data_IF_052008579437
#
_entry.id   IF_052008579437
#
_cell.length_a   1.000
_cell.length_b   1.000
_cell.length_c   1.000
_cell.angle_alpha   90.00
_cell.angle_beta   90.00
_cell.angle_gamma   90.00
#
_symmetry.space_group_name_H-M   'P 1'
#
loop_
_entity.id
_entity.type
_entity.pdbx_description
1 polymer ?
#
# COMPACT_ATOMS: atom_id res chain seq x y z
N UNK A 1 -3.52 72.92 50.10
CA UNK A 1 -4.95 72.51 49.57
C UNK A 1 -4.95 71.37 48.87
N UNK A 2 -5.05 70.28 49.99
CA UNK A 2 -5.81 68.91 48.99
C UNK A 2 -7.23 69.02 48.87
N UNK A 3 -7.87 68.46 47.67
CA UNK A 3 -7.52 67.46 47.21
C UNK A 3 -8.14 67.27 46.11
N UNK A 4 -8.05 65.91 45.40
CA UNK A 4 -8.97 64.85 44.97
C UNK A 4 -8.54 63.33 44.56
N UNK A 5 -8.95 61.99 45.11
CA UNK A 5 -9.31 61.37 44.81
C UNK A 5 -10.41 60.74 43.59
N UNK A 6 -9.94 60.08 43.08
CA UNK A 6 -11.26 59.58 41.96
C UNK A 6 -10.80 58.33 41.84
N UNK A 7 -12.21 57.64 41.59
CA UNK A 7 -12.41 56.00 41.53
C UNK A 7 -12.70 55.42 40.65
N UNK A 8 -12.08 54.27 40.41
CA UNK A 8 -12.28 53.03 39.51
C UNK A 8 -13.11 53.08 38.09
N UNK A 9 -12.98 52.25 37.25
CA UNK A 9 -13.65 50.44 37.59
C UNK A 9 -11.90 49.38 36.73
N UNK A 10 -12.26 48.40 36.99
CA UNK A 10 -11.43 47.26 36.42
C UNK A 10 -12.82 46.73 35.32
N UNK A 11 -12.25 46.47 34.15
CA UNK A 11 -12.15 46.06 32.81
C UNK A 11 -11.52 45.12 32.47
N UNK A 12 -11.96 43.73 32.43
CA UNK A 12 -11.78 42.34 32.37
C UNK A 12 -11.95 42.29 30.53
N UNK A 13 -10.35 42.18 29.94
CA UNK A 13 -10.02 42.13 28.74
C UNK A 13 -9.58 40.59 28.27
N UNK A 14 -10.91 40.09 27.93
CA UNK A 14 -11.28 38.93 27.61
C UNK A 14 -9.77 38.36 26.43
N UNK A 15 -9.16 37.29 26.55
CA UNK A 15 -7.95 36.61 26.11
C UNK A 15 -8.59 35.45 25.09
N UNK A 16 -8.76 35.99 23.83
CA UNK A 16 -9.29 35.36 22.12
C UNK A 16 -8.37 34.37 21.80
N UNK A 17 -8.63 33.09 22.38
CA UNK A 17 -7.96 32.26 21.58
C UNK A 17 -8.82 31.47 21.09
N UNK A 18 -8.16 31.86 19.52
CA UNK A 18 -8.72 31.26 18.68
C UNK A 18 -8.10 29.88 18.26
N UNK A 19 -8.81 29.17 18.75
CA UNK A 19 -8.34 27.49 18.71
C UNK A 19 -8.89 27.33 17.28
N UNK A 20 -8.19 26.98 16.23
CA UNK A 20 -8.43 26.60 15.13
C UNK A 20 -8.69 25.18 15.09
N UNK A 21 -10.26 24.38 15.40
CA UNK A 21 -11.21 23.20 15.34
C UNK A 21 -10.67 22.78 14.41
N UNK A 22 -9.26 22.16 14.01
CA UNK A 22 -8.85 20.99 13.40
C UNK A 22 -10.46 19.80 13.66
N UNK A 23 -11.48 19.86 12.80
CA UNK A 23 -12.21 18.73 12.83
C UNK A 23 -11.68 17.83 12.35
N UNK A 24 -11.09 16.96 13.54
CA UNK A 24 -10.85 15.19 12.65
C UNK A 24 -11.72 14.70 12.09
N UNK A 25 -12.21 14.31 10.76
CA UNK A 25 -13.35 14.22 10.45
C UNK A 25 -12.73 12.49 10.79
N UNK A 26 -13.58 11.92 11.85
CA UNK A 26 -13.57 10.45 12.50
C UNK A 26 -14.41 9.99 11.73
N UNK A 27 -13.52 8.92 10.27
CA UNK A 27 -14.31 8.27 9.83
C UNK A 27 -13.90 6.84 9.94
N UNK A 28 -14.89 6.75 10.45
CA UNK A 28 -15.11 5.11 11.35
C UNK A 28 -16.59 4.42 10.15
N UNK A 29 -15.72 4.26 9.69
CA UNK A 29 -16.34 2.61 8.67
C UNK A 29 -17.42 1.69 9.65
N UNK A 30 -18.28 1.30 9.03
CA UNK A 30 -19.32 -0.22 9.68
C UNK A 30 -18.20 -1.08 9.72
N UNK A 31 -17.80 -1.69 11.00
CA UNK A 31 -17.42 -3.22 10.71
C UNK A 31 -18.10 -4.12 9.96
N UNK A 32 -16.95 -4.78 9.03
CA UNK A 32 -17.75 -5.50 7.68
C UNK A 32 -17.98 -5.20 6.87
N UNK A 33 -18.00 -3.80 6.41
CA UNK A 33 -18.24 -3.64 5.03
C UNK A 33 -17.20 -3.50 4.20
N UNK A 34 -17.52 -4.55 2.57
CA UNK A 34 -16.97 -4.74 1.71
C UNK A 34 -15.79 -3.63 1.06
N UNK A 35 -14.83 -3.68 0.83
CA UNK A 35 -14.31 -3.04 0.12
C UNK A 35 -14.81 -2.92 -1.81
N UNK A 36 -15.24 -1.51 -2.24
CA UNK A 36 -15.68 -1.42 -3.08
C UNK A 36 -14.82 -0.25 -4.25
N UNK A 37 -14.86 -1.08 -5.40
CA UNK A 37 -13.68 -0.50 -6.28
C UNK A 37 -14.18 0.50 -7.74
N UNK A 38 -14.61 1.37 -8.26
CA UNK A 38 -14.77 1.30 -10.00
C UNK A 38 -14.50 0.34 -10.39
N UNK A 39 -14.56 -0.23 -11.56
CA UNK A 39 -14.34 -0.99 -12.16
C UNK A 39 -13.84 -0.62 -13.21
N UNK A 40 -14.25 0.80 -13.86
CA UNK A 40 -13.53 1.33 -14.89
C UNK A 40 -12.28 2.58 -14.68
N UNK A 41 -12.18 2.94 -13.10
CA UNK A 41 -10.86 3.65 -13.02
C UNK A 41 -10.48 3.50 -12.01
N UNK A 42 -10.73 2.06 -11.26
CA UNK A 42 -9.64 1.60 -10.01
C UNK A 42 -10.27 2.72 -8.67
N UNK A 43 -10.89 3.51 -8.75
CA UNK A 43 -11.09 4.69 -7.42
C UNK A 43 -11.77 4.11 -6.79
N UNK A 44 -11.56 4.33 -5.10
CA UNK A 44 -12.00 3.69 -3.98
C UNK A 44 -13.28 4.30 -4.14
N UNK A 45 -14.43 3.36 -4.04
CA UNK A 45 -16.00 3.70 -3.54
C UNK A 45 -16.49 3.90 -1.98
N UNK A 46 -15.31 3.34 -1.18
CA UNK A 46 -16.05 3.30 0.07
C UNK A 46 -15.25 3.59 0.90
N UNK A 47 -15.06 3.84 2.53
CA UNK A 47 -14.08 3.90 3.72
C UNK A 47 -13.39 2.56 3.70
N UNK A 48 -13.69 1.52 3.28
CA UNK A 48 -12.70 0.18 3.18
C UNK A 48 -11.76 0.30 2.24
N UNK A 49 -12.21 0.56 1.05
CA UNK A 49 -11.32 0.45 0.08
C UNK A 49 -10.46 1.62 0.19
N UNK A 50 -10.59 3.02 0.81
CA UNK A 50 -9.99 3.91 1.23
C UNK A 50 -9.17 3.67 1.83
N UNK A 51 -8.99 2.84 2.89
CA UNK A 51 -8.25 2.17 4.05
C UNK A 51 -7.35 1.30 3.26
N UNK A 52 -7.25 0.66 2.18
CA UNK A 52 -6.61 -0.42 1.80
C UNK A 52 -5.66 0.01 0.83
N UNK A 53 -6.19 1.29 0.30
CA UNK A 53 -4.82 2.00 -0.76
C UNK A 53 -4.56 2.97 0.33
N UNK A 54 -4.88 3.59 1.09
CA UNK A 54 -4.00 4.21 2.29
C UNK A 54 -2.72 3.22 3.31
N UNK A 55 -3.22 2.37 3.13
CA UNK A 55 -2.09 0.86 3.74
C UNK A 55 -1.45 0.69 3.01
N UNK A 56 -1.69 0.31 1.47
CA UNK A 56 -0.75 0.35 0.28
C UNK A 56 -0.02 1.25 -0.09
N UNK A 57 -0.06 2.38 0.36
CA UNK A 57 0.62 3.69 -0.23
C UNK A 57 1.59 3.72 1.19
N UNK A 58 1.30 3.72 2.57
CA UNK A 58 2.16 4.01 3.82
C UNK A 58 3.26 4.17 3.78
N UNK A 59 4.48 3.25 2.64
CA UNK A 59 5.82 3.10 3.10
C UNK A 59 6.16 4.51 2.08
N UNK A 60 5.44 5.55 1.63
CA UNK A 60 6.23 6.86 0.96
C UNK A 60 6.85 8.03 1.55
N UNK A 61 5.80 7.75 3.54
CA UNK A 61 6.20 9.13 4.38
C UNK A 61 7.37 8.26 5.20
N UNK A 62 7.79 7.36 5.38
CA UNK A 62 8.78 7.35 6.78
C UNK A 62 10.28 7.12 5.94
N UNK A 63 10.55 7.58 4.68
CA UNK A 63 11.95 7.93 4.63
C UNK A 63 12.43 9.00 4.62
N UNK A 64 11.85 10.15 5.18
CA UNK A 64 12.04 11.44 5.88
C UNK A 64 12.52 11.81 7.02
N UNK A 65 12.01 11.05 7.96
CA UNK A 65 12.14 11.22 9.45
C UNK A 65 13.27 10.24 10.16
N UNK A 66 14.69 10.99 9.95
CA UNK A 66 15.73 10.59 11.19
C UNK A 66 14.88 10.80 12.65
N UNK A 67 15.10 9.62 12.88
CA UNK A 67 15.05 9.82 14.55
C UNK A 67 15.88 8.17 15.01
N UNK A 68 16.99 8.75 16.03
CA UNK A 68 18.07 8.73 16.38
C UNK A 68 18.33 7.00 17.14
N UNK A 69 19.18 5.97 16.79
CA UNK A 69 19.08 4.79 17.94
C UNK A 69 18.33 3.71 18.07
N UNK A 70 18.82 3.04 17.51
CA UNK A 70 19.21 1.81 17.97
C UNK A 70 20.29 0.95 16.40
N UNK A 71 21.57 0.64 17.13
CA UNK A 71 22.55 -0.64 16.32
C UNK A 71 21.82 -1.34 15.94
N UNK A 72 21.15 -1.60 14.72
CA UNK A 72 20.81 -2.72 13.94
C UNK A 72 22.04 -3.94 13.82
N UNK A 73 22.32 -4.55 15.17
CA UNK A 73 23.25 -5.37 14.95
C UNK A 73 22.86 -6.45 13.75
N UNK A 74 23.85 -7.14 12.85
CA UNK A 74 24.11 -8.06 12.08
C UNK A 74 23.03 -7.90 10.88
N UNK A 75 23.72 -7.55 9.77
CA UNK A 75 22.26 -8.74 8.85
C UNK A 75 22.51 -9.75 8.15
N UNK A 76 22.51 -10.39 9.13
CA UNK A 76 22.44 -11.91 9.40
C UNK A 76 21.28 -12.37 10.49
N UNK A 77 20.40 -12.69 10.22
CA UNK A 77 18.93 -13.06 11.06
C UNK A 77 17.69 -13.29 10.75
N UNK A 78 16.88 -13.29 10.00
CA UNK A 78 15.56 -13.47 10.08
C UNK A 78 15.06 -12.62 8.72
N UNK A 79 16.19 -12.67 7.51
CA UNK A 79 15.36 -11.79 6.38
C UNK A 79 14.99 -12.36 5.36
N UNK A 80 15.25 -13.76 5.92
CA UNK A 80 15.30 -14.90 4.34
C UNK A 80 13.47 -15.53 4.35
N UNK A 81 12.11 -15.47 4.85
CA UNK A 81 11.42 -16.27 4.82
C UNK A 81 10.38 -15.91 4.04
N UNK A 82 10.19 -14.53 3.57
CA UNK A 82 9.16 -14.27 2.44
C UNK A 82 9.50 -14.75 1.21
N UNK A 83 8.67 -15.98 0.22
CA UNK A 83 9.20 -16.04 -1.16
C UNK A 83 8.93 -14.93 -1.66
N UNK A 84 9.86 -14.53 -2.79
CA UNK A 84 9.10 -13.30 -4.12
C UNK A 84 8.31 -13.66 -4.60
N UNK A 85 8.16 -15.10 -4.91
CA UNK A 85 6.65 -15.39 -5.73
C UNK A 85 5.82 -16.16 -5.61
N UNK A 86 4.37 -15.58 -5.07
CA UNK A 86 3.45 -16.54 -5.02
C UNK A 86 2.41 -16.31 -6.04
N UNK A 87 2.20 -17.32 -6.62
CA UNK A 87 0.83 -17.02 -7.81
C UNK A 87 0.55 -18.53 -8.04
N UNK A 88 -0.68 -18.43 -8.60
CA UNK A 88 -1.81 -19.68 -8.95
C UNK A 88 -1.48 -19.50 -10.63
N UNK A 89 -1.63 -20.25 -10.86
CA UNK A 89 -2.12 -21.40 -12.33
C UNK A 89 -3.33 -20.15 -12.65
N UNK A 90 -3.79 -20.25 -14.29
CA UNK A 90 -4.53 -19.39 -14.91
C UNK A 90 -4.20 -17.80 -15.23
N UNK A 91 -5.13 -16.95 -15.85
CA UNK A 91 -5.30 -15.91 -15.70
C UNK A 91 -5.95 -14.84 -14.23
N UNK A 92 -5.05 -13.95 -13.86
CA UNK A 92 -5.41 -13.69 -12.65
C UNK A 92 -4.61 -12.31 -12.61
N UNK A 93 -5.33 -11.39 -11.88
CA UNK A 93 -4.68 -10.21 -11.30
C UNK A 93 -3.18 -10.40 -10.38
N UNK A 94 -2.33 -9.44 -10.72
CA UNK A 94 -1.00 -9.43 -9.99
C UNK A 94 -0.55 -8.05 -8.93
N UNK A 95 -0.36 -7.99 -8.34
CA UNK A 95 0.25 -6.70 -7.19
C UNK A 95 1.82 -7.21 -7.13
N UNK A 96 2.78 -5.73 -7.35
CA UNK A 96 3.79 -6.09 -7.21
C UNK A 96 4.14 -4.83 -5.96
N UNK A 97 5.22 -5.63 -4.71
CA UNK A 97 5.12 -4.90 -3.75
C UNK A 97 6.64 -4.86 -3.44
N UNK A 98 6.67 -4.01 -2.69
CA UNK A 98 7.99 -3.58 -1.80
C UNK A 98 7.59 -4.00 -0.17
N UNK A 99 8.28 -4.85 0.28
CA UNK A 99 8.19 -5.34 1.52
C UNK A 99 9.72 -5.51 2.07
N UNK A 100 10.05 -3.79 2.58
CA UNK A 100 11.50 -3.96 3.22
C UNK A 100 12.38 -3.84 2.66
N UNK A 101 12.01 -3.27 1.14
CA UNK A 101 13.16 -2.97 0.60
C UNK A 101 13.38 -4.34 -0.75
N UNK A 102 12.75 -5.34 -0.28
CA UNK A 102 12.80 -6.30 -1.04
C UNK A 102 11.44 -6.60 -2.30
N UNK A 103 11.27 -7.19 -3.37
CA UNK A 103 10.47 -6.88 -4.35
C UNK A 103 9.49 -8.15 -4.02
N UNK A 104 8.65 -8.00 -3.95
CA UNK A 104 7.87 -9.44 -4.24
C UNK A 104 6.62 -9.45 -5.36
N UNK A 105 6.07 -10.44 -5.78
CA UNK A 105 5.23 -10.84 -6.56
C UNK A 105 3.70 -11.82 -5.91
N UNK A 106 2.63 -11.02 -5.81
CA UNK A 106 1.60 -11.77 -5.37
C UNK A 106 0.44 -12.03 -6.62
N UNK A 107 0.11 -12.93 -6.60
CA UNK A 107 -1.21 -13.73 -7.60
C UNK A 107 -2.15 -14.55 -7.06
N UNK A 108 -3.37 -14.03 -6.94
CA UNK A 108 -4.05 -15.67 -6.08
C UNK A 108 -5.17 -15.99 -6.67
N UNK A 109 -5.68 -17.06 -7.08
CA UNK A 109 -6.93 -17.84 -7.51
C UNK A 109 -8.29 -17.12 -6.81
N UNK A 110 -9.34 -16.78 -8.28
CA UNK A 110 -10.56 -16.32 -7.00
C UNK A 110 -10.59 -15.02 -6.39
N UNK A 111 -9.70 -14.45 -6.56
CA UNK A 111 -9.68 -12.79 -6.39
C UNK A 111 -9.68 -12.42 -7.61
N UNK A 112 -10.55 -10.87 -7.89
CA UNK A 112 -10.68 -10.61 -9.14
C UNK A 112 -10.75 -8.72 -9.22
N UNK A 113 -10.17 -8.76 -8.24
CA UNK A 113 -9.27 -6.91 -7.90
C UNK A 113 -7.70 -7.40 -7.38
N UNK A 114 -7.32 -6.07 -7.75
CA UNK A 114 -6.30 -5.83 -6.97
C UNK A 114 -5.64 -5.85 -5.93
N UNK A 115 -6.48 -5.13 -5.21
CA UNK A 115 -7.24 -4.54 -4.01
C UNK A 115 -7.17 -5.92 -3.08
N UNK A 116 -8.00 -6.27 -3.77
CA UNK A 116 -7.96 -7.94 -2.96
C UNK A 116 -6.95 -8.56 -2.68
N UNK A 117 -6.07 -8.55 -4.45
CA UNK A 117 -4.67 -9.31 -4.08
C UNK A 117 -3.73 -8.88 -2.97
N UNK A 118 -3.73 -7.37 -2.89
CA UNK A 118 -3.10 -6.81 -1.79
C UNK A 118 -3.22 -7.02 -0.33
N UNK A 119 -4.83 -7.33 -0.23
CA UNK A 119 -5.58 -7.25 1.36
C UNK A 119 -4.94 -9.11 1.46
N UNK A 120 -5.10 -9.82 1.15
CA UNK A 120 -4.37 -10.92 1.29
C UNK A 120 -3.08 -10.91 1.14
N UNK A 121 -2.47 -10.40 0.21
CA UNK A 121 -1.02 -10.68 0.93
C UNK A 121 -0.65 -9.75 2.12
N UNK A 122 -1.19 -8.67 2.24
CA UNK A 122 -1.08 -7.85 3.57
C UNK A 122 -1.37 -8.77 4.72
N UNK A 123 -2.60 -9.34 4.86
CA UNK A 123 -2.95 -10.60 5.69
C UNK A 123 -1.74 -11.79 6.26
N UNK A 124 -1.21 -12.23 5.19
CA UNK A 124 0.09 -13.08 4.81
C UNK A 124 1.11 -12.83 5.39
N UNK A 125 1.60 -11.24 5.69
CA UNK A 125 2.50 -10.83 6.16
C UNK A 125 2.87 -10.23 6.98
N UNK A 126 1.61 -10.03 7.39
CA UNK A 126 0.62 -8.83 8.81
C UNK A 126 1.64 -9.73 10.07
N UNK A 127 1.51 -10.68 10.28
CA UNK A 127 2.05 -11.66 11.49
C UNK A 127 3.78 -12.03 11.48
N UNK A 128 4.38 -10.90 10.50
CA UNK A 128 5.96 -10.67 10.29
C UNK A 128 6.09 -9.13 10.91
N UNK A 129 5.30 -8.57 11.10
CA UNK A 129 5.03 -6.89 11.60
C UNK A 129 6.55 -6.30 10.07
N UNK A 130 5.84 -6.66 8.95
CA UNK A 130 6.89 -5.93 8.05
C UNK A 130 6.21 -4.77 7.03
N UNK A 131 6.56 -3.97 6.77
CA UNK A 131 5.37 -2.37 5.97
C UNK A 131 6.12 -3.26 4.68
N UNK A 132 4.78 -3.00 3.87
CA UNK A 132 4.84 -2.95 2.24
C UNK A 132 4.20 -1.82 1.92
N UNK A 133 4.14 -1.86 0.86
CA UNK A 133 3.94 -0.59 -0.51
C UNK A 133 3.83 -2.00 -1.89
N UNK A 134 2.63 -1.14 -2.33
CA UNK A 134 2.21 -1.78 -4.03
C UNK A 134 3.00 -0.41 -4.67
N UNK A 135 3.94 -1.23 -5.52
CA UNK A 135 4.37 -0.33 -6.45
C UNK A 135 3.62 -0.56 -7.58
N UNK A 136 2.82 -1.17 -7.80
CA UNK A 136 1.88 -1.44 -9.46
C UNK A 136 1.36 -2.75 -9.64
N UNK A 137 0.53 -3.34 -10.42
CA UNK A 137 0.32 -4.33 -10.80
C UNK A 137 0.23 -4.17 -12.15
N UNK A 138 -0.64 -5.21 -12.46
CA UNK A 138 -1.32 -6.10 -14.25
C UNK A 138 -1.66 -6.97 -14.08
N UNK A 139 -1.95 -8.18 -14.69
CA UNK A 139 -2.80 -9.47 -14.91
C UNK A 139 -1.39 -10.25 -15.24
N UNK A 140 -1.18 -11.51 -15.19
CA UNK A 140 -0.31 -13.20 -15.19
C UNK A 140 -1.45 -13.82 -15.79
N UNK A 141 -1.05 -14.16 -16.87
CA UNK A 141 -1.83 -15.79 -17.64
C UNK A 141 -0.24 -16.68 -17.21
N UNK A 142 -0.83 -17.89 -16.74
CA UNK A 142 0.55 -18.68 -16.20
C UNK A 142 -0.29 -19.91 -16.21
N UNK A 143 0.87 -21.16 -17.58
CA UNK A 143 0.07 -22.03 -17.61
C UNK A 143 1.09 -23.08 -17.44
N UNK A 144 1.59 -24.22 -16.27
CA UNK A 144 2.46 -24.72 -15.60
C UNK A 144 2.13 -25.82 -16.65
N UNK A 145 0.91 -26.20 -17.57
CA UNK A 145 1.24 -27.44 -18.58
C UNK A 145 2.08 -27.12 -19.37
N UNK A 146 2.34 -25.47 -19.76
CA UNK A 146 3.09 -25.64 -21.19
C UNK A 146 4.52 -25.31 -20.76
N UNK A 147 4.45 -24.60 -19.50
CA UNK A 147 5.72 -23.56 -18.73
C UNK A 147 5.61 -22.62 -19.69
N UNK A 148 4.50 -21.54 -19.81
CA UNK A 148 4.69 -20.38 -20.04
C UNK A 148 3.74 -19.45 -19.23
N UNK A 149 4.34 -18.11 -19.18
CA UNK A 149 3.72 -17.06 -18.18
C UNK A 149 3.75 -16.03 -18.94
N UNK A 150 2.65 -14.94 -19.26
CA UNK A 150 2.86 -13.48 -19.63
C UNK A 150 2.45 -12.59 -18.69
N UNK A 151 3.53 -12.00 -18.50
CA UNK A 151 2.68 -10.70 -17.43
C UNK A 151 2.62 -9.57 -18.27
N UNK A 152 1.46 -8.69 -17.97
CA UNK A 152 0.74 -7.73 -19.16
C UNK A 152 -0.06 -6.78 -18.16
N UNK A 153 -0.38 -5.75 -19.21
CA UNK A 153 -1.34 -4.74 -18.20
C UNK A 153 -0.78 -4.12 -17.27
N UNK A 154 -1.70 -3.25 -16.82
CA UNK A 154 -1.71 -2.33 -15.57
C UNK A 154 -2.97 -2.60 -14.13
N UNK A 155 -2.36 -2.03 -13.11
CA UNK A 155 -3.58 -1.97 -12.09
C UNK A 155 -4.18 -0.81 -12.58
N UNK A 156 -5.68 -1.14 -12.42
CA UNK A 156 -6.66 0.35 -12.16
C UNK A 156 -6.41 1.29 -11.17
N UNK A 157 -6.24 0.26 -9.68
CA UNK A 157 -6.80 0.90 -8.15
C UNK A 157 -5.20 1.71 -8.25
N UNK A 158 -3.78 0.60 -8.32
CA UNK A 158 -2.44 0.93 -7.84
C UNK A 158 -1.41 1.28 -9.01
N UNK A 159 -2.22 2.06 -10.48
CA UNK A 159 -1.00 1.63 -11.30
C UNK A 159 -0.56 1.32 -12.09
N UNK A 160 0.71 1.50 -12.16
CA UNK A 160 1.70 0.86 -12.62
C UNK A 160 3.20 2.15 -12.45
N UNK A 161 4.18 1.39 -11.76
CA UNK A 161 5.39 1.91 -11.99
C UNK A 161 6.39 1.63 -13.42
N UNK A 162 7.14 2.60 -12.91
CA UNK A 162 8.24 2.50 -14.51
C UNK A 162 9.06 1.45 -14.71
N UNK A 163 8.15 0.24 -15.79
CA UNK A 163 9.06 -0.70 -16.04
C UNK A 163 8.42 -2.40 -15.18
N UNK A 164 7.21 -2.04 -14.60
CA UNK A 164 6.95 -2.82 -13.40
C UNK A 164 6.62 -4.58 -14.20
N UNK A 165 6.10 -4.33 -15.69
CA UNK A 165 5.81 -5.68 -16.17
C UNK A 165 6.85 -6.62 -16.20
N UNK A 166 8.52 -5.64 -16.97
CA UNK A 166 9.44 -6.36 -16.68
C UNK A 166 10.16 -6.49 -15.89
N UNK A 167 10.42 -5.76 -14.38
CA UNK A 167 11.01 -6.14 -12.98
C UNK A 167 9.87 -7.36 -12.97
N UNK A 168 8.53 -7.58 -12.65
CA UNK A 168 7.75 -8.58 -12.14
C UNK A 168 8.24 -9.75 -13.29
N UNK A 169 8.57 -9.58 -14.40
CA UNK A 169 8.86 -11.10 -15.53
C UNK A 169 10.36 -11.47 -14.97
N UNK A 170 11.06 -11.10 -14.41
CA UNK A 170 12.55 -10.82 -14.20
C UNK A 170 12.58 -11.71 -12.92
N UNK A 171 11.83 -11.21 -11.76
CA UNK A 171 11.28 -11.59 -10.78
C UNK A 171 10.77 -13.34 -10.51
N UNK A 172 9.87 -13.44 -11.55
CA UNK A 172 9.15 -14.29 -12.43
C UNK A 172 10.40 -15.62 -12.80
N UNK A 173 11.03 -15.09 -13.58
CA UNK A 173 12.18 -15.88 -14.38
C UNK A 173 13.13 -16.83 -12.94
N UNK A 174 13.91 -16.11 -12.39
CA UNK A 174 14.27 -16.51 -11.46
C UNK A 174 14.09 -17.15 -10.70
N UNK A 175 12.85 -17.23 -9.93
CA UNK A 175 11.76 -18.10 -9.04
C UNK A 175 11.21 -19.36 -10.09
N UNK A 176 11.00 -19.75 -11.24
CA UNK A 176 10.35 -20.34 -11.73
C UNK A 176 11.11 -21.14 -12.79
N UNK A 177 12.06 -21.58 -12.85
CA UNK A 177 13.29 -22.09 -13.60
C UNK A 177 12.37 -23.26 -14.53
N UNK A 178 12.52 -23.16 -15.56
CA UNK A 178 12.20 -23.24 -17.29
C UNK A 178 10.35 -23.13 -17.58
N UNK A 179 10.50 -22.28 -16.96
CA UNK A 179 9.00 -21.73 -17.14
C UNK A 179 9.64 -20.39 -18.66
N UNK A 180 8.90 -20.25 -19.70
CA UNK A 180 9.29 -19.51 -20.38
C UNK A 180 8.24 -18.15 -20.42
N UNK A 181 8.72 -17.17 -19.66
CA UNK A 181 8.46 -15.86 -19.38
C UNK A 181 8.38 -14.86 -20.19
N UNK A 182 7.36 -14.59 -20.54
CA UNK A 182 7.33 -13.17 -21.30
C UNK A 182 6.64 -11.79 -20.86
N UNK A 183 7.08 -10.63 -21.25
CA UNK A 183 5.90 -9.10 -20.74
C UNK A 183 6.08 -8.86 -21.95
N UNK A 184 4.60 -7.50 -21.90
CA UNK A 184 4.64 -6.43 -22.52
C UNK A 184 3.73 -5.21 -21.29
N UNK A 185 3.77 -4.06 -22.03
CA UNK A 185 3.22 -3.06 -21.06
C UNK A 185 1.40 -2.82 -21.94
N UNK A 186 1.07 -3.99 -22.72
CA UNK A 186 -0.14 -3.92 -23.23
C UNK A 186 -1.27 -4.56 -22.83
N UNK A 187 -2.72 -3.84 -23.38
CA UNK A 187 -3.68 -4.68 -22.50
C UNK A 187 -4.07 -4.13 -21.52
N UNK A 188 -5.39 -4.52 -21.01
CA UNK A 188 -5.89 -4.78 -19.25
C UNK A 188 -6.07 -6.65 -18.96
#
# INVERSE_FOLDING_TARGET
>A
FDPVMASRPRALGLLGLLTLSIMAVSMSSAPGEKPAFDDETGVPLNDAAMRIMAQANAAASKRGSSEAGVPVSSRDGIGDKIPEVRIDPGVWKFVLMDVNGKEIVRSYSGLHYHAEMYQRAAEELGPLGRQSRVLGGGRLAYNPKENTLLVYGYSKTFGRCKGCNEKTAKILERNLPGVAVEWNDKGY
#
